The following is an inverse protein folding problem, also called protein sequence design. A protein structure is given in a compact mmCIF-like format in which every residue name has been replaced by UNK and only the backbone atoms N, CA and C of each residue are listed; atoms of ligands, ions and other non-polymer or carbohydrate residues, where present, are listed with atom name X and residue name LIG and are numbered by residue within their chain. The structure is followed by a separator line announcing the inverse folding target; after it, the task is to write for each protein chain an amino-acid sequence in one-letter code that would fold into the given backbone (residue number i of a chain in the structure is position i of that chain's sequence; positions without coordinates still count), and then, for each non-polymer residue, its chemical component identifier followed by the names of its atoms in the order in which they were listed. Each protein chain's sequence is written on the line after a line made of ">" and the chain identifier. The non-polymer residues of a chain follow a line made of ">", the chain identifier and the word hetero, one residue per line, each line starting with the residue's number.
data_IF_574260820688
#
_entry.id   IF_574260820688
#
_cell.length_a   1.000
_cell.length_b   1.000
_cell.length_c   1.000
_cell.angle_alpha   90.00
_cell.angle_beta   90.00
_cell.angle_gamma   90.00
#
_symmetry.space_group_name_H-M   'P 1'
#
loop_
_entity.id
_entity.type
_entity.pdbx_description
1 polymer ?
#
# COMPACT_ATOMS: atom_id res chain seq x y z
N UNK A 1 5.55 8.49 -25.94
CA UNK A 1 5.35 9.26 -24.79
C UNK A 1 4.28 10.24 -24.54
N UNK A 2 3.40 9.94 -24.19
CA UNK A 2 1.81 11.35 -24.86
C UNK A 2 2.46 12.35 -24.10
N UNK A 3 2.02 13.45 -24.50
CA UNK A 3 1.79 15.13 -23.76
C UNK A 3 1.03 15.14 -22.60
N UNK A 4 1.51 15.81 -21.71
CA UNK A 4 0.85 16.19 -20.02
C UNK A 4 -0.80 16.62 -20.93
N UNK A 5 -1.20 17.45 -22.23
CA UNK A 5 -2.41 17.52 -22.70
C UNK A 5 -3.26 16.36 -22.96
N UNK A 6 -2.63 15.45 -23.24
CA UNK A 6 -3.07 13.66 -23.68
C UNK A 6 -3.32 13.10 -22.41
N UNK A 7 -2.57 13.27 -21.17
CA UNK A 7 -2.47 12.47 -20.16
C UNK A 7 -4.06 13.21 -19.11
N UNK A 8 -3.70 14.27 -19.46
CA UNK A 8 -5.14 15.26 -18.87
C UNK A 8 -6.65 15.07 -19.28
N UNK A 9 -6.71 14.05 -20.44
CA UNK A 9 -7.94 14.07 -21.22
C UNK A 9 -8.52 13.33 -20.30
N UNK A 10 -8.14 12.49 -19.57
CA UNK A 10 -9.17 11.48 -18.58
C UNK A 10 -9.02 11.85 -17.18
N UNK A 11 -9.56 10.80 -15.98
CA UNK A 11 -8.88 10.91 -14.60
C UNK A 11 -7.83 9.85 -14.93
N UNK A 12 -6.99 9.81 -14.14
CA UNK A 12 -6.05 9.51 -14.40
C UNK A 12 -6.17 7.08 -13.85
N UNK A 13 -6.98 7.77 -12.97
CA UNK A 13 -7.68 5.98 -12.60
C UNK A 13 -8.79 5.43 -13.97
N UNK A 14 -8.86 6.00 -14.83
CA UNK A 14 -10.00 5.41 -16.03
C UNK A 14 -8.45 4.81 -16.93
N UNK A 15 -7.58 5.43 -16.99
CA UNK A 15 -6.48 4.75 -17.97
C UNK A 15 -6.43 3.44 -17.25
N UNK A 16 -6.54 2.64 -16.10
CA UNK A 16 -6.49 1.42 -15.57
C UNK A 16 -7.44 0.56 -16.45
N UNK A 17 -8.61 0.76 -16.73
CA UNK A 17 -9.85 0.62 -17.35
C UNK A 17 -9.51 0.35 -18.99
N UNK A 18 -8.38 0.49 -19.37
CA UNK A 18 -8.04 -0.06 -20.67
C UNK A 18 -7.76 -1.30 -21.25
N UNK A 19 -7.71 -1.67 -22.41
CA UNK A 19 -7.31 -2.92 -23.01
C UNK A 19 -6.00 -2.78 -23.05
N UNK A 20 -5.52 -1.77 -23.25
CA UNK A 20 -3.78 -1.54 -23.45
C UNK A 20 -3.14 -2.34 -21.82
N UNK A 21 -3.60 -1.48 -20.77
CA UNK A 21 -3.12 -1.45 -19.40
C UNK A 21 -3.47 -2.99 -19.02
N UNK A 22 -4.62 -3.43 -19.46
CA UNK A 22 -4.96 -4.55 -18.93
C UNK A 22 -4.27 -5.95 -19.21
N UNK A 23 -3.99 -5.90 -20.53
CA UNK A 23 -2.93 -7.08 -21.16
C UNK A 23 -1.13 -6.35 -20.53
N UNK A 24 -1.25 -4.97 -20.43
CA UNK A 24 0.29 -5.11 -20.09
C UNK A 24 0.63 -5.57 -18.67
N UNK A 25 -0.15 -5.61 -17.62
CA UNK A 25 -0.23 -6.36 -16.15
C UNK A 25 -0.40 -7.65 -16.38
N UNK A 26 -1.60 -7.87 -17.40
CA UNK A 26 -1.16 -9.76 -17.78
C UNK A 26 -0.08 -10.06 -18.05
N UNK A 27 0.85 -9.44 -19.06
CA UNK A 27 2.16 -9.88 -19.76
C UNK A 27 3.14 -9.28 -18.64
N UNK A 28 3.09 -9.05 -17.61
CA UNK A 28 4.18 -8.65 -16.27
C UNK A 28 3.76 -9.92 -15.41
N UNK A 29 2.59 -10.40 -15.47
CA UNK A 29 2.27 -11.75 -14.89
C UNK A 29 2.43 -12.94 -15.24
N UNK A 30 2.58 -12.90 -16.17
CA UNK A 30 2.67 -14.30 -17.10
C UNK A 30 4.17 -14.01 -17.63
N UNK A 31 5.55 -13.28 -17.10
CA UNK A 31 6.49 -13.21 -17.57
C UNK A 31 6.65 -13.67 -19.16
N UNK A 32 5.65 -12.77 -19.88
CA UNK A 32 6.11 -12.78 -21.10
C UNK A 32 7.04 -11.44 -21.22
N UNK A 33 8.38 -12.51 -21.93
CA UNK A 33 9.54 -11.47 -22.05
C UNK A 33 10.33 -11.38 -21.61
N UNK A 34 10.21 -12.06 -20.55
CA UNK A 34 11.12 -12.14 -19.24
C UNK A 34 10.61 -11.22 -18.19
N UNK A 35 9.55 -10.32 -18.26
CA UNK A 35 8.63 -8.94 -17.45
C UNK A 35 9.03 -9.24 -16.34
N UNK A 36 8.06 -10.13 -15.42
CA UNK A 36 8.92 -10.91 -14.04
C UNK A 36 10.01 -11.58 -13.72
N UNK A 37 10.73 -11.71 -14.47
CA UNK A 37 12.17 -12.27 -14.49
C UNK A 37 12.66 -10.66 -13.69
N UNK A 38 12.84 -9.59 -15.25
CA UNK A 38 13.42 -8.55 -14.65
C UNK A 38 12.74 -8.04 -13.43
N UNK A 39 11.22 -7.84 -13.44
CA UNK A 39 11.18 -7.42 -12.23
C UNK A 39 11.74 -8.12 -10.25
N UNK A 40 11.90 -9.71 -10.80
CA UNK A 40 12.56 -10.26 -9.52
C UNK A 40 13.85 -9.98 -9.64
N UNK A 41 14.57 -9.72 -10.69
CA UNK A 41 15.95 -8.97 -10.64
C UNK A 41 16.05 -7.63 -10.08
N UNK A 42 15.15 -6.64 -10.00
CA UNK A 42 15.11 -5.60 -9.73
C UNK A 42 15.14 -5.80 -8.39
N UNK A 43 14.22 -6.34 -7.29
CA UNK A 43 13.63 -6.99 -6.63
C UNK A 43 14.97 -7.27 -5.46
N UNK A 44 15.87 -8.53 -6.07
CA UNK A 44 16.86 -9.25 -5.75
C UNK A 44 18.06 -7.96 -5.43
N UNK A 45 18.23 -7.30 -6.59
CA UNK A 45 19.37 -6.09 -6.15
C UNK A 45 18.87 -5.15 -5.05
N UNK A 46 17.54 -4.79 -4.57
CA UNK A 46 17.23 -3.82 -3.82
C UNK A 46 17.47 -4.49 -2.54
N UNK A 47 17.18 -5.77 -2.30
CA UNK A 47 17.35 -6.45 -0.94
C UNK A 47 18.53 -6.88 -0.69
N UNK A 48 19.71 -6.94 -1.72
CA UNK A 48 21.21 -6.99 -1.45
C UNK A 48 21.86 -5.52 -1.25
N UNK A 49 21.24 -4.35 -1.20
CA UNK A 49 21.59 -3.37 -0.94
C UNK A 49 21.04 -2.86 0.20
N UNK A 50 19.87 -3.19 0.71
CA UNK A 50 19.46 -2.42 1.62
C UNK A 50 19.48 -3.89 3.19
N UNK A 51 19.67 -5.05 2.53
CA UNK A 51 19.77 -6.16 3.64
C UNK A 51 20.24 -5.26 4.97
N UNK A 52 21.38 -4.77 4.86
CA UNK A 52 22.26 -4.06 6.06
C UNK A 52 21.47 -3.21 6.98
N UNK A 53 20.32 -2.30 6.42
CA UNK A 53 19.98 -0.96 7.34
C UNK A 53 18.79 -1.60 8.06
N UNK A 54 19.05 -1.91 9.46
CA UNK A 54 18.22 -1.96 10.33
C UNK A 54 16.83 -1.11 10.43
N UNK A 55 17.01 0.34 9.34
CA UNK A 55 16.18 1.43 9.31
C UNK A 55 14.89 0.59 8.12
N UNK A 56 14.97 -0.03 7.79
CA UNK A 56 14.40 -0.81 6.29
C UNK A 56 13.60 -1.23 6.92
N UNK A 57 12.29 -1.00 7.59
CA UNK A 57 11.02 -2.18 7.95
C UNK A 57 11.14 -3.56 6.73
N UNK A 58 10.91 -3.34 5.61
CA UNK A 58 10.57 -3.65 4.30
C UNK A 58 10.23 -3.56 3.35
N UNK A 59 9.82 -4.58 2.41
CA UNK A 59 9.93 -4.03 0.75
C UNK A 59 8.43 -4.28 0.24
N UNK A 60 7.49 -3.44 0.07
CA UNK A 60 6.32 -3.47 -0.40
C UNK A 60 6.04 -3.65 -2.00
N UNK A 61 6.02 -4.56 -2.66
CA UNK A 61 6.47 -5.60 -3.34
C UNK A 61 5.86 -4.83 -4.52
N UNK A 62 4.22 -4.17 -4.90
CA UNK A 62 3.57 -3.63 -5.75
C UNK A 62 2.56 -2.50 -5.40
N UNK A 63 2.64 -1.40 -5.77
CA UNK A 63 1.51 -0.66 -5.03
C UNK A 63 0.35 -0.70 -5.91
N UNK A 64 -0.77 -0.85 -5.32
CA UNK A 64 -2.25 -0.57 -5.90
C UNK A 64 -2.11 -2.22 -7.38
N UNK A 65 -1.69 -3.38 -7.01
CA UNK A 65 -1.82 -3.88 -8.48
C UNK A 65 -3.05 -3.94 -8.88
N UNK A 66 -2.85 -4.27 -10.53
CA UNK A 66 -4.25 -4.30 -11.57
C UNK A 66 -4.90 -5.91 -11.17
N UNK A 67 -5.63 -6.28 -11.88
CA UNK A 67 -6.39 -7.64 -11.55
C UNK A 67 -5.55 -8.34 -12.86
N UNK A 68 -5.36 -7.45 -14.10
CA UNK A 68 -4.91 -8.47 -15.42
C UNK A 68 -5.52 -7.92 -16.31
N UNK A 69 -5.48 -8.94 -16.93
CA UNK A 69 -6.19 -8.66 -18.52
C UNK A 69 -7.81 -9.05 -18.51
N UNK A 70 -8.60 -8.04 -17.92
CA UNK A 70 -9.77 -8.22 -17.42
C UNK A 70 -10.81 -8.17 -18.70
N UNK A 71 -10.52 -7.62 -19.82
CA UNK A 71 -10.64 -8.09 -21.06
C UNK A 71 -10.89 -9.55 -21.78
N UNK A 72 -9.71 -10.18 -21.55
CA UNK A 72 -9.71 -12.12 -21.95
C UNK A 72 -10.13 -12.86 -20.87
N UNK A 73 -10.03 -12.09 -19.46
CA UNK A 73 -10.89 -13.02 -18.72
C UNK A 73 -11.99 -11.92 -17.30
N UNK A 74 -12.88 -12.20 -17.84
CA UNK A 74 -13.51 -10.95 -16.93
C UNK A 74 -13.73 -11.25 -15.69
N UNK A 75 -13.40 -12.83 -15.34
CA UNK A 75 -13.88 -13.23 -13.72
C UNK A 75 -12.42 -12.41 -12.91
N UNK A 76 -11.55 -12.11 -13.16
CA UNK A 76 -10.23 -11.70 -12.75
C UNK A 76 -10.67 -10.05 -11.99
N UNK A 77 -12.08 -9.57 -12.78
CA UNK A 77 -12.75 -8.58 -11.30
C UNK A 77 -13.17 -9.02 -10.27
N UNK A 78 -13.45 -10.34 -10.08
CA UNK A 78 -14.17 -10.57 -9.00
C UNK A 78 -13.40 -10.65 -7.97
N UNK A 79 -13.65 -10.50 -6.43
CA UNK A 79 -12.89 -10.51 -5.84
C UNK A 79 -12.26 -11.40 -5.29
N UNK A 80 -11.19 -11.51 -5.05
CA UNK A 80 -10.44 -12.66 -4.53
C UNK A 80 -9.51 -13.18 -5.69
N UNK A 81 -10.30 -13.30 -7.15
CA UNK A 81 -10.27 -13.64 -7.99
C UNK A 81 -8.24 -13.59 -8.69
N UNK A 82 -8.10 -12.65 -8.73
CA UNK A 82 -6.90 -12.01 -9.38
C UNK A 82 -5.66 -12.55 -8.27
N UNK A 83 -6.23 -12.15 -7.19
CA UNK A 83 -5.39 -12.18 -5.76
C UNK A 83 -4.74 -13.69 -5.82
N UNK A 84 -5.44 -14.44 -6.18
CA UNK A 84 -5.22 -16.25 -6.20
C UNK A 84 -5.12 -16.58 -7.54
N UNK A 85 -5.14 -15.82 -8.96
CA UNK A 85 -4.51 -16.79 -10.25
C UNK A 85 -3.39 -15.58 -10.72
N UNK A 86 -3.04 -14.79 -10.28
CA UNK A 86 -2.38 -13.90 -10.97
C UNK A 86 -0.93 -13.59 -9.85
N UNK A 87 -1.47 -12.35 -8.75
CA UNK A 87 -0.50 -12.23 -7.82
C UNK A 87 0.14 -13.28 -6.68
N UNK A 88 -0.94 -14.18 -6.60
CA UNK A 88 -0.19 -14.91 -5.49
C UNK A 88 1.16 -15.57 -5.80
N UNK A 89 1.42 -16.68 -7.61
CA UNK A 89 1.92 -16.91 -8.14
C UNK A 89 3.22 -15.61 -8.38
N UNK A 90 2.91 -14.78 -8.69
CA UNK A 90 4.06 -13.74 -8.88
C UNK A 90 4.42 -13.31 -7.43
N UNK A 91 3.87 -12.88 -6.38
CA UNK A 91 4.65 -12.40 -5.39
C UNK A 91 5.60 -13.65 -4.85
N UNK A 92 5.32 -14.94 -4.88
CA UNK A 92 6.18 -16.60 -4.56
C UNK A 92 7.33 -16.22 -5.37
N UNK A 93 7.38 -15.57 -6.95
CA UNK A 93 8.90 -15.55 -7.67
C UNK A 93 9.55 -14.20 -6.95
N UNK A 94 8.91 -13.20 -6.59
CA UNK A 94 9.25 -11.85 -6.25
C UNK A 94 9.86 -12.19 -4.59
N UNK A 95 9.28 -13.16 -3.61
CA UNK A 95 9.51 -13.61 -2.73
C UNK A 95 10.79 -14.28 -2.11
N UNK A 96 11.19 -15.10 -3.21
CA UNK A 96 12.41 -15.86 -3.73
C UNK A 96 13.39 -15.22 -3.83
N UNK A 97 13.38 -14.18 -4.86
CA UNK A 97 14.39 -13.24 -5.36
C UNK A 97 14.85 -12.62 -4.08
N UNK A 98 13.84 -12.14 -3.19
CA UNK A 98 14.22 -10.99 -1.99
C UNK A 98 15.22 -12.16 -1.48
N UNK A 99 15.03 -13.30 -0.94
CA UNK A 99 15.36 -14.30 0.39
C UNK A 99 16.11 -14.94 -0.16
N UNK A 100 16.47 -14.61 -1.39
CA UNK A 100 18.43 -15.12 -1.83
C UNK A 100 19.66 -14.47 -1.30
N UNK A 101 18.76 -12.71 -0.90
CA UNK A 101 19.50 -11.71 -0.28
C UNK A 101 19.23 -11.60 0.90
N UNK A 102 17.98 -11.38 1.34
CA UNK A 102 17.48 -10.65 2.97
C UNK A 102 16.64 -11.48 2.95
N UNK A 103 16.60 -12.03 4.34
CA UNK A 103 15.73 -12.99 5.17
C UNK A 103 15.35 -12.65 6.59
N UNK A 104 15.47 -11.18 6.38
CA UNK A 104 15.24 -10.57 7.55
C UNK A 104 14.45 -9.33 7.55
N UNK A 105 13.56 -8.58 6.42
CA UNK A 105 13.03 -7.43 6.17
C UNK A 105 11.82 -7.92 6.08
N UNK A 106 10.73 -7.23 6.72
CA UNK A 106 9.17 -7.61 6.03
C UNK A 106 9.25 -7.49 4.59
N UNK A 107 7.92 -8.10 4.20
CA UNK A 107 7.76 -8.19 3.09
C UNK A 107 6.22 -7.72 2.88
N UNK A 108 5.93 -6.76 2.32
CA UNK A 108 4.65 -6.00 1.86
C UNK A 108 4.39 -6.03 1.01
N UNK A 109 2.71 -6.87 1.05
CA UNK A 109 2.44 -7.78 -0.38
C UNK A 109 0.50 -6.94 0.03
N UNK A 110 0.51 -6.01 -1.21
CA UNK A 110 -1.21 -5.99 -1.32
C UNK A 110 -2.12 -6.62 -2.40
N UNK A 111 -3.43 -7.08 -1.97
CA UNK A 111 -4.14 -7.62 -2.52
C UNK A 111 -4.73 -6.62 -3.52
N UNK A 112 -5.90 -6.71 -4.05
CA UNK A 112 -6.20 -6.11 -5.43
C UNK A 112 -6.94 -4.75 -4.35
N UNK A 113 -6.89 -3.73 -5.06
CA UNK A 113 -7.62 -2.65 -3.94
C UNK A 113 -8.98 -2.71 -4.13
N UNK A 114 -9.71 -3.08 -4.70
CA UNK A 114 -11.51 -3.46 -4.42
C UNK A 114 -11.86 -4.93 -3.63
N UNK A 115 -10.63 -5.53 -3.14
CA UNK A 115 -11.46 -6.51 -2.34
C UNK A 115 -11.76 -6.21 -0.91
N UNK A 116 -12.90 -5.76 -0.66
CA UNK A 116 -13.32 -5.35 0.26
C UNK A 116 -13.50 -6.55 1.33
N UNK A 117 -13.84 -7.43 0.66
CA UNK A 117 -14.77 -8.41 1.53
C UNK A 117 -13.97 -9.59 2.18
N UNK A 118 -12.44 -9.45 1.85
CA UNK A 118 -10.82 -10.16 1.71
C UNK A 118 -9.81 -10.14 0.37
N UNK A 119 -8.60 -10.79 0.96
CA UNK A 119 -8.16 -11.13 0.06
C UNK A 119 -8.40 -12.30 -0.20
N UNK A 120 -7.82 -13.19 -1.74
CA UNK A 120 -7.57 -14.16 -2.30
C UNK A 120 -6.34 -15.32 -2.15
N UNK A 121 -5.18 -14.88 -1.18
CA UNK A 121 -4.11 -15.31 -1.11
C UNK A 121 -4.55 -16.85 -0.24
N UNK A 122 -3.72 -17.91 -0.36
CA UNK A 122 -4.06 -19.49 0.77
C UNK A 122 -3.13 -18.62 1.93
N UNK A 123 -1.82 -18.44 1.16
CA UNK A 123 -0.38 -17.90 2.16
C UNK A 123 -0.08 -16.72 1.68
N UNK A 124 0.96 -16.15 2.63
CA UNK A 124 1.48 -15.45 2.24
C UNK A 124 2.72 -15.62 1.55
N UNK A 125 3.76 -14.76 0.67
CA UNK A 125 4.65 -15.18 0.13
C UNK A 125 5.86 -15.23 0.70
N UNK A 126 6.48 -16.52 0.36
CA UNK A 126 7.53 -17.23 0.83
C UNK A 126 6.91 -18.17 2.25
N UNK A 127 5.37 -18.84 2.15
CA UNK A 127 4.87 -19.20 2.54
C UNK A 127 5.21 -19.32 4.16
N UNK A 128 4.89 -20.20 5.06
CA UNK A 128 5.06 -20.44 5.84
C UNK A 128 6.09 -20.03 6.87
N UNK A 129 7.44 -20.34 6.38
CA UNK A 129 8.96 -19.84 6.81
C UNK A 129 8.97 -18.28 7.25
N UNK A 130 8.50 -17.71 6.30
CA UNK A 130 8.35 -16.20 6.09
C UNK A 130 6.98 -15.70 6.83
N UNK A 131 6.42 -16.08 7.06
CA UNK A 131 4.83 -15.85 7.42
C UNK A 131 5.21 -14.48 8.44
N UNK A 132 6.00 -14.80 9.43
CA UNK A 132 6.15 -13.63 10.75
C UNK A 132 7.10 -12.22 10.28
N UNK A 133 7.68 -12.02 8.77
CA UNK A 133 7.92 -11.05 8.27
C UNK A 133 7.23 -10.89 7.17
N UNK A 134 5.94 -11.28 7.27
CA UNK A 134 5.32 -10.44 5.69
C UNK A 134 4.31 -9.92 6.72
N UNK A 135 3.79 -9.04 5.73
CA UNK A 135 2.93 -7.86 6.14
C UNK A 135 2.11 -7.54 4.61
N UNK A 136 0.47 -7.73 4.81
CA UNK A 136 -0.41 -7.68 3.87
C UNK A 136 -0.97 -6.02 4.39
N UNK A 137 -0.25 -5.48 3.41
CA UNK A 137 -0.34 -4.28 2.75
C UNK A 137 -1.92 -3.64 2.21
N UNK A 138 -2.80 -2.69 2.41
CA UNK A 138 -3.57 -2.55 1.93
C UNK A 138 -4.09 -1.18 1.93
N UNK A 139 -5.06 -0.42 1.14
CA UNK A 139 -5.55 1.00 0.79
C UNK A 139 -6.90 0.79 1.46
N UNK A 140 -7.00 2.35 1.97
CA UNK A 140 -8.39 2.84 2.06
C UNK A 140 -8.80 4.00 1.79
N UNK A 141 -9.60 3.96 0.39
CA UNK A 141 -10.44 5.05 0.03
C UNK A 141 -11.52 4.57 -0.64
N UNK A 142 -12.81 5.73 -0.61
CA UNK A 142 -14.28 6.04 -1.24
C UNK A 142 -14.34 6.48 -2.53
N UNK A 143 -14.84 6.08 -3.53
CA UNK A 143 -14.27 4.89 -3.53
C UNK A 143 -12.81 4.52 -3.88
N UNK A 144 -12.26 2.63 -3.94
CA UNK A 144 -13.26 1.62 -4.43
C UNK A 144 -14.25 1.07 -2.90
N UNK A 145 -13.13 1.49 -2.28
CA UNK A 145 -13.66 0.97 -0.92
C UNK A 145 -15.10 1.26 -0.78
N UNK A 146 -15.85 0.21 0.27
CA UNK A 146 -17.55 0.54 0.62
C UNK A 146 -17.78 1.33 1.55
N UNK A 147 -17.19 0.48 2.75
CA UNK A 147 -17.45 0.70 4.18
C UNK A 147 -16.26 0.85 4.97
N UNK A 148 -16.00 1.81 5.95
CA UNK A 148 -14.69 2.00 6.60
C UNK A 148 -14.61 0.75 7.68
N UNK A 149 -15.25 0.28 9.02
CA UNK A 149 -15.19 -0.60 9.66
C UNK A 149 -15.50 -1.92 8.97
N UNK A 150 -16.48 -2.17 8.20
CA UNK A 150 -16.51 -3.46 7.30
C UNK A 150 -14.77 -3.98 6.85
N UNK A 151 -14.06 -2.80 6.18
CA UNK A 151 -13.32 -3.07 5.15
C UNK A 151 -11.96 -3.30 6.44
N UNK A 152 -11.57 -2.40 7.58
CA UNK A 152 -11.00 -3.10 9.06
C UNK A 152 -11.42 -4.39 9.43
N UNK A 153 -12.28 -4.48 9.75
CA UNK A 153 -13.47 -6.25 9.87
C UNK A 153 -12.91 -7.55 8.96
N UNK A 154 -12.55 -6.42 7.69
CA UNK A 154 -12.46 -7.51 6.32
C UNK A 154 -10.88 -7.94 6.52
N UNK A 155 -9.54 -6.88 6.63
CA UNK A 155 -8.53 -6.88 7.12
C UNK A 155 -8.14 -8.01 8.07
N UNK A 156 -8.60 -7.49 9.31
CA UNK A 156 -8.50 -8.05 10.49
C UNK A 156 -8.42 -9.60 10.37
N UNK A 157 -9.80 -10.26 9.56
CA UNK A 157 -9.67 -11.58 9.43
C UNK A 157 -8.53 -12.18 8.47
N UNK A 158 -8.42 -11.33 7.48
CA UNK A 158 -7.15 -11.69 6.37
C UNK A 158 -6.05 -12.00 7.61
N UNK A 159 -5.99 -10.66 8.49
CA UNK A 159 -4.37 -11.27 9.09
C UNK A 159 -4.57 -12.57 10.06
N UNK A 160 -5.66 -12.34 10.46
CA UNK A 160 -6.09 -13.87 11.21
C UNK A 160 -5.59 -15.09 11.07
N UNK A 161 -5.90 -15.20 9.43
CA UNK A 161 -6.44 -16.34 8.37
C UNK A 161 -4.98 -17.01 8.04
N UNK A 162 -4.08 -15.40 7.48
CA UNK A 162 -2.85 -15.71 7.10
C UNK A 162 -1.64 -15.45 8.03
N UNK A 163 -2.07 -15.30 9.05
CA UNK A 163 -1.13 -15.29 10.64
C UNK A 163 0.00 -14.53 9.80
N UNK A 164 -0.38 -13.12 9.49
CA UNK A 164 0.62 -12.10 9.28
C UNK A 164 0.59 -10.64 9.85
N UNK A 165 1.59 -9.94 9.63
CA UNK A 165 1.79 -8.28 9.90
C UNK A 165 0.44 -7.70 8.71
N UNK A 166 -0.25 -6.69 9.22
CA UNK A 166 -0.69 -6.10 8.85
C UNK A 166 -0.64 -4.40 9.29
N UNK A 167 -0.88 -3.69 7.88
CA UNK A 167 -0.82 -2.21 7.79
C UNK A 167 -1.48 -1.50 6.36
N UNK A 168 -1.99 -0.47 7.01
CA UNK A 168 -2.71 0.30 6.18
C UNK A 168 -1.68 1.32 5.43
N UNK A 169 -0.76 1.28 4.16
CA UNK A 169 0.02 1.67 3.48
C UNK A 169 -0.58 3.00 2.88
N UNK A 170 -1.66 3.46 2.72
CA UNK A 170 -2.60 4.30 1.94
C UNK A 170 -3.95 4.80 2.73
N UNK A 171 -4.58 5.91 2.72
CA UNK A 171 -5.48 6.40 2.89
C UNK A 171 -5.42 8.01 2.96
N UNK A 172 -6.49 8.56 2.31
CA UNK A 172 -6.89 10.40 2.05
C UNK A 172 -6.50 10.93 3.30
N UNK A 173 -5.45 11.93 3.26
CA UNK A 173 -4.88 13.03 4.34
C UNK A 173 -4.72 13.99 3.47
N UNK A 174 -5.79 14.69 2.88
CA UNK A 174 -5.83 15.82 1.85
C UNK A 174 -6.38 16.81 2.82
N UNK A 175 -5.89 18.33 2.56
CA UNK A 175 -6.70 19.28 3.21
C UNK A 175 -8.22 19.59 3.00
N UNK A 176 -8.74 20.07 3.67
CA UNK A 176 -10.16 20.30 3.59
C UNK A 176 -11.30 19.78 3.76
N UNK A 177 -10.56 18.16 3.97
CA UNK A 177 -11.43 17.20 4.71
C UNK A 177 -10.88 15.89 5.60
N UNK A 178 -10.74 17.09 6.75
CA UNK A 178 -10.34 16.43 8.19
C UNK A 178 -10.82 15.57 8.60
N UNK A 179 -12.30 15.31 9.02
CA UNK A 179 -13.16 14.31 9.44
C UNK A 179 -12.62 13.06 9.40
N UNK A 180 -13.09 12.48 8.21
CA UNK A 180 -12.94 11.44 7.26
C UNK A 180 -11.73 10.81 7.72
N UNK A 181 -10.58 11.66 7.60
CA UNK A 181 -8.97 11.11 7.77
C UNK A 181 -8.85 10.38 9.39
N UNK A 182 -9.72 11.90 10.36
CA UNK A 182 -9.53 11.25 11.98
C UNK A 182 -10.69 9.82 12.22
N UNK A 183 -11.80 9.49 11.17
CA UNK A 183 -12.26 8.74 11.11
C UNK A 183 -11.92 6.99 10.92
N UNK A 184 -10.98 7.24 10.17
CA UNK A 184 -10.34 6.01 9.20
C UNK A 184 -8.74 6.19 10.21
N UNK A 185 -7.86 7.15 10.81
CA UNK A 185 -6.75 6.90 12.53
C UNK A 185 -7.83 6.01 13.15
N UNK A 186 -8.94 6.43 13.83
CA UNK A 186 -9.17 5.84 14.97
C UNK A 186 -9.76 4.81 14.90
N UNK A 187 -10.53 4.22 13.51
CA UNK A 187 -10.68 2.99 13.69
C UNK A 187 -9.47 2.27 13.27
N UNK A 188 -8.09 2.67 12.55
CA UNK A 188 -6.78 2.34 12.90
C UNK A 188 -6.38 2.04 13.92
N UNK A 189 -6.50 3.00 15.08
CA UNK A 189 -6.58 2.70 16.58
C UNK A 189 -7.28 1.30 16.40
N UNK A 190 -8.22 1.36 16.45
CA UNK A 190 -9.56 0.54 16.75
C UNK A 190 -9.17 -1.12 16.98
N UNK A 191 -8.62 -0.97 15.19
CA UNK A 191 -8.37 -2.77 14.64
C UNK A 191 -6.83 -2.46 14.98
N UNK A 192 -5.88 -2.09 15.91
CA UNK A 192 -4.54 -2.23 15.95
C UNK A 192 -3.55 -2.38 15.13
N UNK A 193 -4.16 -1.19 13.68
CA UNK A 193 -3.39 -1.34 12.64
C UNK A 193 -2.95 -0.08 12.43
N UNK A 194 -0.87 -0.62 12.30
CA UNK A 194 -0.16 1.24 11.40
C UNK A 194 -0.87 1.44 10.57
N UNK A 195 -0.61 2.88 9.74
CA UNK A 195 -0.98 3.50 8.96
C UNK A 195 0.00 4.16 8.28
N UNK A 196 -0.28 4.98 7.23
CA UNK A 196 0.83 5.85 6.35
C UNK A 196 -0.58 6.77 5.61
N UNK A 197 -0.40 7.68 5.82
CA UNK A 197 -1.27 9.04 5.12
C UNK A 197 -0.86 9.70 4.06
N UNK A 198 -2.00 9.59 2.83
CA UNK A 198 -1.26 9.95 1.10
C UNK A 198 -2.16 11.52 1.50
N UNK A 199 -0.95 12.43 1.42
CA UNK A 199 0.74 12.38 1.34
C UNK A 199 1.15 13.30 2.33
N UNK A 200 2.47 13.24 2.40
CA UNK A 200 2.77 14.50 3.09
C UNK A 200 3.42 15.50 2.43
N UNK A 201 3.69 15.53 0.87
CA UNK A 201 4.30 16.71 0.12
C UNK A 201 4.04 16.21 -1.01
N UNK A 202 3.31 16.87 -2.08
CA UNK A 202 4.16 16.93 -3.33
C UNK A 202 5.65 16.46 -3.84
N UNK A 203 6.23 15.96 -4.38
CA UNK A 203 7.58 16.04 -4.80
C UNK A 203 7.63 16.14 -6.18
N UNK A 204 6.78 15.40 -6.93
CA UNK A 204 6.76 15.98 -8.48
C UNK A 204 5.56 15.77 -9.43
N UNK A 205 4.96 16.63 -10.35
CA UNK A 205 5.65 17.91 -10.63
C UNK A 205 5.24 18.97 -8.84
N UNK A 206 5.97 19.36 -8.25
CA UNK A 206 5.43 20.29 -7.46
C UNK A 206 4.65 21.08 -7.37
N UNK A 207 2.90 21.12 -6.60
CA UNK A 207 1.83 21.67 -6.56
C UNK A 207 1.45 22.67 -5.64
N UNK A 208 2.40 23.51 -5.62
CA UNK A 208 2.26 24.71 -4.40
C UNK A 208 0.94 25.40 -4.37
N UNK A 209 0.35 25.85 -5.81
CA UNK A 209 -0.30 26.28 -5.47
C UNK A 209 -2.18 25.53 -5.34
N UNK A 210 -1.73 24.58 -5.17
CA UNK A 210 -3.31 23.43 -5.00
C UNK A 210 -4.17 24.14 -3.73
N UNK A 211 -5.59 24.07 -4.03
CA UNK A 211 -6.17 24.23 -3.24
C UNK A 211 -7.58 23.25 -2.85
N UNK A 212 -8.32 23.51 -1.58
CA UNK A 212 -8.65 22.45 -1.52
C UNK A 212 -8.46 21.04 -1.18
N UNK A 213 -9.63 20.21 -1.08
CA UNK A 213 -9.43 18.61 -1.38
C UNK A 213 -7.85 18.57 -2.26
N UNK A 214 -6.96 18.96 -2.86
CA UNK A 214 -6.25 18.48 -4.01
C UNK A 214 -4.94 19.09 -3.51
N UNK A 215 -4.60 19.63 -2.00
CA UNK A 215 -3.31 20.04 -1.55
C UNK A 215 -3.36 18.71 -0.70
N UNK A 216 -2.11 18.91 -0.55
CA UNK A 216 -1.47 17.68 0.69
C UNK A 216 -1.95 18.07 2.05
N UNK A 217 -2.37 17.21 3.12
CA UNK A 217 -2.63 17.70 4.12
C UNK A 217 -1.62 18.35 4.96
N UNK A 218 -0.29 17.41 5.05
CA UNK A 218 0.70 18.14 6.49
C UNK A 218 2.00 19.06 5.70
N UNK A 219 1.59 19.62 4.59
CA UNK A 219 2.64 20.37 3.35
C UNK A 219 1.91 21.24 2.62
N UNK A 220 2.13 22.71 3.33
CA UNK A 220 0.84 23.74 2.87
C UNK A 220 1.69 24.83 1.27
N UNK A 221 2.95 23.82 1.00
CA UNK A 221 3.27 24.35 -0.07
C UNK A 221 5.08 25.27 0.26
N UNK A 222 4.74 26.19 1.77
CA UNK A 222 6.14 26.43 1.98
C UNK A 222 6.47 26.10 3.25
N UNK A 223 5.68 25.13 4.20
CA UNK A 223 6.44 24.51 5.39
C UNK A 223 4.95 23.49 6.03
N UNK A 224 5.11 23.24 7.10
CA UNK A 224 4.30 22.43 7.70
C UNK A 224 3.07 23.12 8.27
N UNK A 225 1.53 22.54 7.41
CA UNK A 225 0.40 23.27 8.04
C UNK A 225 0.40 22.32 9.87
N UNK A 226 -0.07 23.53 10.27
CA UNK A 226 -0.01 23.41 12.11
C UNK A 226 -1.63 23.00 12.17
N UNK A 227 -2.85 23.04 11.45
CA UNK A 227 -3.92 22.33 11.79
C UNK A 227 -3.74 21.04 11.42
N UNK A 228 -2.56 20.54 10.62
CA UNK A 228 -2.60 19.31 10.36
C UNK A 228 -1.94 18.65 11.23
N UNK A 229 -0.72 19.41 11.43
CA UNK A 229 0.39 18.69 12.88
C UNK A 229 -0.72 18.85 13.99
N UNK A 230 -1.37 19.36 14.56
CA UNK A 230 -1.97 19.78 15.98
C UNK A 230 -3.02 18.61 15.69
N UNK A 231 -3.65 18.05 14.94
CA UNK A 231 -4.95 17.13 14.97
C UNK A 231 -4.30 15.30 13.75
N UNK A 232 -3.28 15.45 13.47
CA UNK A 232 -2.41 14.05 13.14
C UNK A 232 -1.41 13.95 14.18
N UNK A 233 -0.69 14.37 15.05
CA UNK A 233 0.43 14.19 16.24
C UNK A 233 -0.72 13.39 17.14
N UNK A 234 -0.35 12.40 17.40
CA UNK A 234 -1.05 10.90 18.13
C UNK A 234 -0.20 10.74 19.32
N UNK A 235 -0.67 10.54 20.60
CA UNK A 235 -0.09 9.80 21.56
C UNK A 235 -0.40 8.38 21.54
N UNK A 236 0.77 7.35 20.98
CA UNK A 236 0.43 6.38 20.89
C UNK A 236 1.47 5.66 21.05
N UNK A 237 1.60 3.88 21.34
CA UNK A 237 2.80 3.35 21.84
C UNK A 237 3.85 2.91 20.57
N UNK A 238 4.61 3.09 20.39
CA UNK A 238 5.74 2.73 19.38
C UNK A 238 6.06 1.32 19.51
N UNK A 239 6.47 1.20 20.63
CA UNK A 239 6.97 -0.30 20.96
C UNK A 239 6.24 -1.06 22.24
N UNK A 240 5.96 -2.21 22.19
CA UNK A 240 5.18 -2.70 23.07
C UNK A 240 5.84 -4.14 23.75
N UNK A 241 6.69 -4.20 24.75
CA UNK A 241 6.61 -5.72 25.65
C UNK A 241 5.85 -6.25 25.74
N UNK A 242 4.82 -7.29 25.00
CA UNK A 242 3.71 -8.01 25.16
C UNK A 242 2.70 -7.97 23.74
N UNK A 243 1.71 -8.13 24.29
CA UNK A 243 0.53 -8.39 23.25
C UNK A 243 -0.23 -7.24 23.77
N UNK A 244 -0.26 -6.44 22.70
CA UNK A 244 -1.37 -4.91 22.71
C UNK A 244 -2.96 -5.70 22.47
N UNK A 245 -3.50 -5.22 23.46
CA UNK A 245 -4.84 -5.61 23.31
C UNK A 245 -5.39 -4.60 23.60
N UNK A 246 -5.78 -3.54 23.54
CA UNK A 246 -6.07 -1.75 23.07
C UNK A 246 -5.04 -0.55 23.22
N UNK A 247 -5.46 -0.26 22.26
CA UNK A 247 -4.72 1.34 22.77
C UNK A 247 -6.00 2.58 22.21
N UNK A 248 -6.43 3.28 22.54
CA UNK A 248 -6.94 4.94 22.19
C UNK A 248 -6.24 5.90 22.64
N UNK A 249 -6.37 6.83 21.81
CA UNK A 249 -6.00 8.84 22.04
C UNK A 249 -7.49 9.32 22.01
N UNK A 250 -7.24 10.38 23.25
CA UNK A 250 -9.22 10.53 22.35
C UNK A 250 -8.35 11.93 22.05
N UNK A 251 -8.55 12.65 20.78
CA UNK A 251 -8.12 14.04 20.79
C UNK A 251 -8.93 15.05 21.35
N UNK A 252 -10.13 14.81 22.06
CA UNK A 252 -10.77 16.29 22.30
C UNK A 252 -10.16 16.32 24.01
N UNK A 253 -9.99 15.02 24.93
CA UNK A 253 -9.60 15.23 25.88
C UNK A 253 -8.51 15.06 26.33
N UNK A 254 -7.22 14.76 25.35
CA UNK A 254 -6.02 14.32 25.22
C UNK A 254 -5.73 13.17 26.21
N UNK A 255 -6.63 12.43 26.44
CA UNK A 255 -6.66 11.00 26.97
C UNK A 255 -5.72 9.89 26.53
N UNK A 256 -4.97 9.21 26.94
CA UNK A 256 -4.31 8.06 25.97
C UNK A 256 -4.17 6.82 27.21
N UNK A 257 -4.79 5.77 26.65
CA UNK A 257 -4.93 4.59 27.32
C UNK A 257 -4.52 3.40 26.56
N UNK A 258 -3.49 2.56 27.43
CA UNK A 258 -2.81 1.82 26.55
C UNK A 258 -3.21 0.16 27.19
N UNK A 259 -3.68 -1.29 27.05
CA UNK A 259 -3.42 -2.03 27.33
C UNK A 259 -2.82 -3.20 26.55
N UNK A 260 -1.80 -3.92 27.25
CA UNK A 260 -0.92 -4.91 27.11
C UNK A 260 -1.25 -6.33 27.89
N UNK A 261 -0.62 -7.35 27.12
CA UNK A 261 -0.78 -8.71 28.25
C UNK A 261 0.77 -9.18 28.21
N UNK A 262 1.78 -9.11 28.97
CA UNK A 262 2.98 -9.70 28.90
C UNK A 262 3.11 -11.27 28.09
N UNK A 263 3.82 -11.60 27.29
CA UNK A 263 3.94 -12.60 26.22
C UNK A 263 4.83 -13.40 27.07
N UNK A 264 4.92 -14.62 26.75
CA UNK A 264 6.31 -15.72 27.00
C UNK A 264 7.09 -15.45 25.83
N UNK A 265 6.90 -15.35 24.83
CA UNK A 265 7.70 -15.12 23.52
C UNK A 265 8.38 -13.87 23.52
N UNK A 266 7.41 -12.80 24.45
CA UNK A 266 8.16 -11.59 24.20
C UNK A 266 9.42 -11.35 25.42
N UNK A 267 10.57 -11.49 24.93
CA UNK A 267 11.77 -11.11 26.12
C UNK A 267 12.72 -9.82 25.79
N UNK A 268 11.75 -8.67 25.60
CA UNK A 268 11.83 -7.29 25.82
C UNK A 268 10.99 -7.67 27.23
N UNK A 269 11.50 -6.10 27.95
CA UNK A 269 10.44 -5.46 29.48
C UNK A 269 9.47 -4.50 28.88
N UNK A 270 10.13 -3.19 27.83
CA UNK A 270 10.29 -2.26 27.52
C UNK A 270 9.47 -1.96 26.76
N UNK A 271 8.55 -1.07 27.46
CA UNK A 271 7.67 -0.53 26.28
C UNK A 271 7.77 1.32 26.21
N UNK A 272 7.60 1.75 24.82
CA UNK A 272 7.42 3.11 24.84
C UNK A 272 6.31 3.81 23.91
N UNK A 273 6.25 4.44 24.70
CA UNK A 273 5.19 5.48 24.22
C UNK A 273 5.24 6.95 23.84
N UNK A 274 4.95 6.87 22.45
CA UNK A 274 5.40 8.64 22.10
C UNK A 274 4.19 9.24 22.45
N UNK A 275 4.50 10.55 22.84
CA UNK A 275 3.22 11.99 23.04
C UNK A 275 3.50 13.11 22.76
N UNK A 276 2.89 14.01 22.47
CA UNK A 276 3.91 15.13 22.28
C UNK A 276 3.21 16.77 23.13
N UNK A 277 4.30 16.76 23.95
CA UNK A 277 3.81 17.03 24.71
C UNK A 277 3.63 18.59 24.77
N UNK A 278 4.31 19.45 23.73
CA UNK A 278 4.19 20.56 23.20
C UNK A 278 2.47 21.12 22.47
N UNK A 279 2.02 19.73 22.01
CA UNK A 279 0.71 20.31 21.54
C UNK A 279 -0.04 20.14 21.98
N UNK A 280 -0.07 18.73 23.00
CA UNK A 280 -1.39 18.56 24.04
C UNK A 280 -0.80 18.57 25.47
N UNK A 281 0.26 18.56 26.03
CA UNK A 281 0.59 18.42 27.39
C UNK A 281 1.46 19.62 27.65
N UNK A 282 0.65 21.17 27.37
CA UNK A 282 1.54 22.08 27.37
C UNK A 282 1.85 22.50 28.79
N UNK A 283 1.11 22.14 29.99
CA UNK A 283 0.74 22.10 31.03
C UNK A 283 1.25 21.49 31.93
N UNK A 284 2.11 19.99 31.27
CA UNK A 284 2.20 18.54 31.32
C UNK A 284 1.47 17.64 31.70
N UNK A 285 1.70 16.75 32.02
CA UNK A 285 0.63 15.38 31.98
C UNK A 285 1.08 14.42 33.42
N UNK A 286 0.08 13.76 33.37
CA UNK A 286 -0.07 12.54 34.64
C UNK A 286 -0.34 11.14 34.09
N UNK A 287 0.66 10.04 34.75
CA UNK A 287 0.58 8.82 33.87
C UNK A 287 0.42 7.94 35.28
N UNK A 288 -0.83 7.30 35.31
CA UNK A 288 -0.96 5.84 36.37
C UNK A 288 -0.92 4.81 35.21
N UNK A 289 -0.19 4.11 36.59
CA UNK A 289 0.27 2.69 35.80
C UNK A 289 -0.41 1.39 36.70
N UNK A 290 -0.87 0.52 36.20
CA UNK A 290 -1.27 -0.66 36.77
C UNK A 290 -0.97 -2.22 36.26
N UNK A 291 -0.34 -2.87 36.83
CA UNK A 291 0.19 -3.16 38.46
C UNK A 291 1.23 -1.84 38.55
N UNK A 292 1.17 -1.82 40.07
CA UNK A 292 2.17 -0.58 40.51
C UNK A 292 3.70 -1.21 40.40
N UNK A 293 4.19 -2.24 39.87
CA UNK A 293 5.14 -3.55 39.70
C UNK A 293 5.78 -2.78 38.39
N UNK A 294 5.18 -2.37 37.67
CA UNK A 294 5.52 -1.63 36.50
C UNK A 294 5.88 -0.19 36.46
N UNK A 295 6.97 -0.08 36.16
CA UNK A 295 7.67 1.14 36.67
C UNK A 295 7.43 2.16 35.49
N UNK A 296 7.45 3.44 35.35
CA UNK A 296 7.73 4.82 33.77
C UNK A 296 8.92 5.44 34.17
N UNK A 297 9.45 6.34 33.82
CA UNK A 297 10.30 7.16 33.04
C UNK A 297 10.02 7.86 31.71
N UNK A 298 10.61 9.65 31.94
CA UNK A 298 10.54 10.41 31.04
C UNK A 298 11.61 11.16 30.66
N UNK A 299 12.80 10.24 30.21
CA UNK A 299 14.10 10.36 29.77
C UNK A 299 14.12 11.51 29.06
N UNK A 300 13.60 11.41 27.70
CA UNK A 300 13.93 12.16 26.86
C UNK A 300 12.20 13.17 26.43
N UNK A 301 12.15 13.94 25.96
CA UNK A 301 11.38 14.87 25.37
C UNK A 301 10.15 13.94 24.42
N UNK A 302 8.88 14.16 24.65
CA UNK A 302 8.53 13.32 23.64
C UNK A 302 7.90 12.03 24.19
N UNK A 303 8.68 11.35 24.89
CA UNK A 303 9.03 9.75 25.17
C UNK A 303 8.52 9.48 26.58
N UNK A 304 7.82 8.48 26.16
CA UNK A 304 7.61 7.71 28.11
C UNK A 304 8.15 6.56 27.81
N UNK A 305 8.92 5.52 28.97
CA UNK A 305 9.38 4.32 28.66
C UNK A 305 8.48 3.71 29.95
N UNK A 306 8.62 1.99 29.67
CA UNK A 306 7.46 1.69 30.50
C UNK A 306 8.31 0.36 31.03
N UNK A 307 8.95 -0.09 32.44
CA UNK A 307 9.12 -1.31 32.22
C UNK A 307 8.58 -2.55 33.44
N UNK A 308 8.50 -2.72 33.09
CA UNK A 308 7.43 -4.38 33.85
C UNK A 308 8.85 -5.30 34.13
N UNK A 309 8.74 -6.00 35.44
CA UNK A 309 9.50 -6.95 35.59
C UNK A 309 9.53 -8.10 34.86
N UNK A 310 10.49 -8.98 34.89
CA UNK A 310 10.38 -10.15 34.65
C UNK A 310 9.58 -11.31 35.36
N UNK A 311 9.25 -11.35 36.72
CA UNK A 311 8.87 -11.56 37.74
C UNK A 311 7.40 -11.29 37.28
N UNK A 312 6.73 -10.89 36.92
CA UNK A 312 5.43 -10.28 36.02
C UNK A 312 5.10 -11.93 35.17
N UNK A 313 3.67 -12.25 35.48
CA UNK A 313 3.41 -13.93 35.37
C UNK A 313 2.77 -12.74 33.43
N UNK A 314 2.73 -13.86 32.78
CA UNK A 314 2.22 -14.00 31.73
C UNK A 314 0.61 -13.99 31.56
N UNK A 315 0.43 -13.14 30.77
CA UNK A 315 -1.12 -12.68 30.46
C UNK A 315 -1.22 -11.10 31.66
N UNK A 316 -0.30 -11.12 32.76
CA UNK A 316 -0.48 -9.84 33.88
C UNK A 316 -0.98 -8.34 32.76
N UNK A 317 -1.43 -7.65 33.20
CA UNK A 317 -1.21 -6.44 33.00
C UNK A 317 -2.64 -5.93 32.19
N UNK A 318 -3.90 -7.45 32.44
CA UNK A 318 -4.87 -7.10 31.92
C UNK A 318 -6.08 -6.83 33.00
N UNK A 319 -6.64 -5.39 32.48
CA UNK A 319 -7.98 -5.38 33.30
C UNK A 319 -8.78 -6.59 33.65
N UNK A 320 -9.13 -6.78 34.95
CA UNK A 320 -10.56 -7.49 34.78
C UNK A 320 -11.71 -6.95 34.90
N UNK A 321 -12.03 -6.63 33.94
CA UNK A 321 -14.09 -5.90 33.78
C UNK A 321 -14.81 -6.86 33.60
N UNK A 322 -15.69 -6.62 34.14
CA UNK A 322 -17.34 -7.36 33.61
C UNK A 322 -17.18 -7.34 32.70
N UNK A 323 -17.35 -8.02 31.69
CA UNK A 323 -18.11 -8.12 30.46
C UNK A 323 -19.15 -7.37 30.52
N UNK A 324 -19.44 -5.60 29.37
CA UNK A 324 -19.90 -4.63 29.39
C UNK A 324 -20.60 -5.97 28.05
N UNK A 325 -22.19 -6.18 28.10
CA UNK A 325 -22.82 -7.17 27.24
C UNK A 325 -23.15 -6.34 25.89
N UNK A 326 -22.65 -4.91 25.62
CA UNK A 326 -22.87 -3.81 24.45
C UNK A 326 -21.92 -3.63 23.82
N UNK A 327 -20.47 -4.41 24.59
CA UNK A 327 -19.40 -4.65 23.58
C UNK A 327 -19.11 -5.50 22.67
N UNK A 328 -19.20 -5.68 21.48
CA UNK A 328 -18.91 -6.41 20.71
C UNK A 328 -17.60 -6.75 20.02
N UNK A 329 -16.70 -7.05 21.26
CA UNK A 329 -15.19 -7.18 20.83
C UNK A 329 -15.03 -8.47 21.33
N UNK A 330 -15.05 -9.30 20.53
CA UNK A 330 -13.92 -10.55 20.46
C UNK A 330 -12.74 -10.57 20.01
N UNK A 331 -11.82 -10.17 21.21
CA UNK A 331 -10.48 -9.93 21.03
C UNK A 331 -10.10 -11.40 21.14
N UNK A 332 -9.25 -12.09 19.99
CA UNK A 332 -8.56 -13.25 20.20
C UNK A 332 -6.88 -13.07 19.93
N UNK A 333 -5.87 -13.70 20.46
CA UNK A 333 -4.52 -13.48 20.99
C UNK A 333 -3.81 -13.75 19.74
N UNK A 334 -3.59 -12.68 18.40
CA UNK A 334 -3.01 -12.99 17.25
C UNK A 334 -1.74 -12.20 16.45
N UNK A 335 -1.60 -11.15 17.12
CA UNK A 335 -0.03 -10.60 16.79
C UNK A 335 0.65 -10.99 17.86
N UNK A 336 1.77 -10.78 17.10
CA UNK A 336 2.75 -11.70 17.53
C UNK A 336 3.75 -10.35 18.40
N UNK A 337 4.80 -10.77 19.64
CA UNK A 337 5.57 -9.60 20.47
C UNK A 337 6.04 -9.26 19.94
N UNK A 338 6.19 -9.28 18.61
CA UNK A 338 7.40 -7.83 17.95
C UNK A 338 6.91 -6.36 17.52
N UNK A 339 5.75 -6.26 18.32
CA UNK A 339 5.45 -4.87 18.73
C UNK A 339 4.47 -4.25 17.26
N UNK A 340 3.71 -3.16 17.23
CA UNK A 340 2.80 -2.48 15.77
C UNK A 340 4.14 -2.22 15.08
N UNK A 341 4.08 -2.05 13.45
CA UNK A 341 5.18 -1.79 12.89
C UNK A 341 5.35 -0.41 12.72
N UNK A 342 4.71 0.60 13.74
CA UNK A 342 4.88 1.75 14.63
C UNK A 342 6.54 2.02 14.77
N UNK A 343 7.03 1.38 15.73
CA UNK A 343 8.44 1.17 16.13
C UNK A 343 9.58 1.28 15.19
N UNK A 344 9.15 0.42 14.18
CA UNK A 344 10.06 0.20 12.90
C UNK A 344 9.99 1.45 12.01
N UNK A 345 9.04 1.57 11.65
CA UNK A 345 8.87 2.60 10.71
C UNK A 345 9.11 4.19 10.96
N UNK A 346 9.24 4.46 12.80
CA UNK A 346 9.90 5.68 13.05
C UNK A 346 11.23 6.15 12.56
N UNK A 347 11.64 4.37 12.78
CA UNK A 347 13.40 4.87 12.58
C UNK A 347 13.48 4.48 10.74
N UNK A 348 12.41 4.07 10.19
CA UNK A 348 12.96 4.46 8.81
C UNK A 348 12.66 5.36 8.12
N UNK A 349 12.01 6.41 8.55
CA UNK A 349 11.55 7.58 8.11
C UNK A 349 13.25 8.72 8.64
N UNK A 350 14.56 8.69 9.71
CA UNK A 350 14.49 8.77 9.69
C UNK A 350 16.17 9.59 8.89
N UNK A 351 16.17 8.55 7.85
CA UNK A 351 17.28 8.66 6.68
C UNK A 351 17.29 9.20 5.23
N UNK A 352 15.53 9.19 5.59
CA UNK A 352 14.85 9.69 4.14
C UNK A 352 16.29 10.84 3.22
N UNK A 353 16.03 11.57 3.73
CA UNK A 353 17.20 12.91 2.90
C UNK A 353 17.98 12.53 2.63
N UNK A 354 18.91 11.61 3.26
CA UNK A 354 19.86 11.02 2.69
C UNK A 354 20.91 10.05 1.59
N UNK A 355 19.87 8.73 1.68
CA UNK A 355 19.98 7.73 1.13
C UNK A 355 19.20 7.54 -0.32
N UNK A 356 18.04 8.15 -0.34
CA UNK A 356 17.34 8.61 -1.74
C UNK A 356 18.24 9.00 -2.78
N UNK A 357 19.46 10.34 -2.54
CA UNK A 357 20.37 10.39 -3.29
C UNK A 357 21.54 9.44 -3.63
N UNK A 358 21.53 8.60 -3.24
CA UNK A 358 22.40 7.47 -3.81
C UNK A 358 22.12 6.19 -4.68
N UNK A 359 20.67 6.40 -4.46
CA UNK A 359 19.45 5.32 -4.89
C UNK A 359 19.48 5.63 -6.35
N UNK A 360 19.01 6.96 -6.67
CA UNK A 360 19.09 7.54 -8.41
C UNK A 360 20.41 7.71 -9.31
N UNK A 361 21.61 7.39 -8.54
CA UNK A 361 22.69 7.17 -9.12
C UNK A 361 22.69 5.74 -9.40
N UNK A 362 22.93 4.72 -8.54
CA UNK A 362 22.78 3.87 -8.41
C UNK A 362 22.11 2.79 -9.37
N UNK A 363 20.43 3.09 -9.54
CA UNK A 363 20.03 2.50 -10.88
C UNK A 363 19.89 3.18 -11.68
N UNK A 364 20.78 4.01 -12.26
CA UNK A 364 20.86 4.36 -13.77
C UNK A 364 21.47 3.72 -14.82
N UNK A 365 21.51 2.72 -14.66
CA UNK A 365 21.98 1.30 -15.31
C UNK A 365 20.71 0.56 -15.85
N UNK A 366 19.90 0.68 -14.81
CA UNK A 366 18.62 -0.74 -15.04
C UNK A 366 17.83 0.37 -16.07
N UNK A 367 17.49 -0.40 -17.13
CA UNK A 367 16.60 0.08 -18.35
C UNK A 367 15.56 -0.05 -18.00
N UNK A 368 14.76 1.67 -17.35
CA UNK A 368 13.35 1.41 -16.38
C UNK A 368 12.23 1.36 -17.73
N UNK A 369 12.40 2.00 -19.22
CA UNK A 369 12.10 1.58 -19.88
C UNK A 369 11.35 0.10 -20.64
N UNK A 370 12.35 -0.83 -20.13
CA UNK A 370 11.52 -2.20 -20.22
C UNK A 370 10.22 -2.46 -19.19
N UNK A 371 10.23 -1.89 -18.49
CA UNK A 371 8.67 -1.86 -17.50
C UNK A 371 8.01 -1.06 -18.23
N UNK A 372 8.00 -0.15 -19.38
CA UNK A 372 6.93 1.02 -20.07
C UNK A 372 6.78 0.07 -21.30
N UNK A 373 5.96 -1.31 -21.32
CA UNK A 373 5.55 -1.85 -22.81
C UNK A 373 4.20 -0.76 -23.11
N UNK A 374 4.54 -0.55 -24.54
CA UNK A 374 3.73 -0.25 -25.38
C UNK A 374 3.11 1.27 -25.25
N UNK A 375 3.24 1.84 -26.77
CA UNK A 375 2.41 3.25 -27.28
C UNK A 375 1.90 2.16 -28.25
N UNK A 376 0.52 2.73 -27.77
CA UNK A 376 -0.78 2.10 -28.47
C UNK A 376 -1.77 3.27 -28.87
N UNK A 377 -1.66 3.36 -30.49
CA UNK A 377 -2.13 4.05 -30.32
C UNK A 377 -4.06 4.04 -30.80
N UNK A 378 -4.41 4.82 -29.82
CA UNK A 378 -5.67 4.77 -28.98
C UNK A 378 -7.12 5.39 -30.11
N UNK A 379 -7.43 3.92 -31.03
CA UNK A 379 -8.57 4.42 -32.12
C UNK A 379 -10.17 4.78 -31.35
N UNK A 380 -10.36 5.75 -31.62
CA UNK A 380 -11.63 6.47 -31.01
C UNK A 380 -12.67 5.86 -31.94
N UNK A 381 -13.50 4.85 -31.16
CA UNK A 381 -15.08 4.39 -31.71
C UNK A 381 -16.32 4.99 -30.54
N UNK A 382 -16.72 6.13 -31.02
CA UNK A 382 -17.74 6.95 -29.85
C UNK A 382 -19.28 6.01 -29.97
N UNK A 383 -19.97 5.21 -28.89
CA UNK A 383 -21.02 4.91 -28.96
C UNK A 383 -22.20 6.33 -28.72
N UNK A 384 -22.84 6.10 -29.96
CA UNK A 384 -24.18 7.10 -29.65
C UNK A 384 -24.98 6.60 -29.45
N UNK A 385 -25.78 6.01 -27.82
CA UNK A 385 -26.92 5.59 -27.22
C UNK A 385 -28.24 6.78 -27.04
N UNK A 386 -29.34 6.39 -27.70
CA UNK A 386 -30.67 7.17 -28.23
C UNK A 386 -31.21 6.43 -27.21
N UNK A 387 -31.25 5.61 -26.17
CA UNK A 387 -32.23 4.98 -25.19
C UNK A 387 -31.55 5.35 -24.00
N UNK A 388 -32.46 6.11 -22.99
CA UNK A 388 -32.20 6.42 -21.09
C UNK A 388 -31.94 5.54 -20.24
N UNK A 389 -32.79 4.56 -20.72
CA UNK A 389 -33.00 3.23 -19.88
C UNK A 389 -32.58 2.14 -20.54
N UNK A 390 -31.51 1.68 -20.23
CA UNK A 390 -31.04 0.08 -20.28
C UNK A 390 -30.35 -0.61 -18.79
N UNK A 391 -30.50 -1.51 -19.10
CA UNK A 391 -29.77 -2.78 -17.96
C UNK A 391 -28.16 -2.76 -18.37
N UNK A 392 -27.80 -2.71 -17.48
CA UNK A 392 -25.95 -3.42 -17.42
C UNK A 392 -25.40 -4.60 -18.19
N UNK A 393 -26.46 -5.29 -18.27
CA UNK A 393 -25.70 -6.30 -19.65
C UNK A 393 -26.36 -6.63 -20.92
N UNK A 394 -27.76 -5.38 -20.76
CA UNK A 394 -28.17 -4.81 -22.31
C UNK A 394 -26.79 -3.76 -22.76
N UNK A 395 -26.49 -3.05 -22.04
CA UNK A 395 -25.22 -2.12 -22.53
C UNK A 395 -23.69 -2.97 -22.70
N UNK A 396 -23.32 -3.89 -22.00
CA UNK A 396 -22.65 -4.52 -21.83
C UNK A 396 -22.68 -5.50 -23.69
N UNK A 397 -23.93 -5.83 -24.17
CA UNK A 397 -23.80 -6.86 -25.39
C UNK A 397 -24.44 -5.71 -26.56
N UNK A 398 -24.93 -4.35 -26.21
CA UNK A 398 -24.55 -3.55 -27.40
C UNK A 398 -22.79 -2.81 -27.74
N UNK A 399 -22.29 -3.08 -26.50
CA UNK A 399 -20.96 -2.18 -26.75
C UNK A 399 -20.39 -3.63 -27.39
N UNK A 400 -20.54 -5.14 -27.10
CA UNK A 400 -19.88 -5.95 -27.46
C UNK A 400 -20.09 -5.65 -28.96
N UNK A 401 -21.26 -5.74 -29.69
CA UNK A 401 -21.78 -5.82 -30.97
C UNK A 401 -21.02 -4.20 -32.00
N UNK A 402 -21.16 -3.21 -31.09
CA UNK A 402 -20.25 -2.38 -31.76
C UNK A 402 -18.81 -2.03 -32.12
N UNK A 403 -17.87 -2.55 -30.98
CA UNK A 403 -16.58 -3.61 -30.93
C UNK A 403 -16.11 -4.53 -32.40
N UNK A 404 -17.55 -5.48 -31.89
CA UNK A 404 -16.93 -6.47 -33.00
C UNK A 404 -17.31 -5.53 -34.45
N UNK A 405 -17.90 -5.06 -34.58
CA UNK A 405 -18.17 -3.92 -36.24
C UNK A 405 -17.22 -3.60 -36.36
N UNK A 406 -16.48 -2.71 -35.25
CA UNK A 406 -14.86 -1.76 -35.47
C UNK A 406 -14.20 -2.04 -35.37
N UNK A 407 -13.83 -3.66 -35.00
CA UNK A 407 -12.66 -4.56 -35.23
C UNK A 407 -12.58 -5.34 -36.82
N UNK A 408 -13.88 -5.71 -37.41
CA UNK A 408 -14.23 -5.93 -38.56
C UNK A 408 -13.65 -5.09 -39.77
N UNK A 409 -14.02 -3.75 -39.37
CA UNK A 409 -13.42 -2.82 -40.11
C UNK A 409 -12.33 -2.13 -39.87
N UNK A 410 -11.51 -2.22 -38.80
CA UNK A 410 -10.21 -2.23 -38.75
C UNK A 410 -9.03 -3.44 -39.01
N UNK A 411 -9.53 -5.01 -38.93
CA UNK A 411 -8.44 -5.98 -40.06
C UNK A 411 -8.02 -5.98 -41.23
N UNK A 412 -8.91 -4.92 -42.10
CA UNK A 412 -8.07 -4.88 -43.16
C UNK A 412 -6.77 -3.90 -43.52
N UNK A 413 -6.65 -3.56 -41.86
CA UNK A 413 -5.13 -2.30 -42.01
C UNK A 413 -4.66 -2.72 -40.85
N UNK A 414 -4.31 -3.40 -40.38
CA UNK A 414 -2.74 -3.30 -39.86
C UNK A 414 -2.12 -5.25 -39.35
N UNK A 415 -1.56 -5.28 -40.87
CA UNK A 415 -0.80 -6.45 -40.80
C UNK A 415 1.02 -5.88 -41.13
N UNK A 416 1.45 -5.46 -40.07
CA UNK A 416 2.78 -5.07 -40.46
C UNK A 416 3.79 -5.51 -39.05
N UNK A 417 4.56 -7.11 -39.00
CA UNK A 417 5.56 -7.51 -38.50
C UNK A 417 6.42 -6.82 -38.08
N UNK A 418 7.28 -6.22 -37.22
CA UNK A 418 8.83 -5.98 -36.89
C UNK A 418 9.19 -6.81 -36.36
N UNK A 419 10.00 -7.71 -37.00
CA UNK A 419 11.12 -8.70 -36.09
C UNK A 419 12.37 -7.88 -36.26
N UNK A 420 12.89 -7.55 -35.17
CA UNK A 420 14.41 -7.34 -35.54
C UNK A 420 14.98 -8.39 -34.81
N UNK A 421 16.09 -8.58 -35.96
CA UNK A 421 17.81 -9.29 -36.09
C UNK A 421 18.15 -8.30 -36.40
N UNK A 422 19.25 -7.85 -35.20
CA UNK A 422 20.98 -7.82 -35.64
C UNK A 422 21.43 -8.95 -36.20
N UNK A 423 21.77 -9.00 -37.32
CA UNK A 423 23.52 -9.27 -37.59
C UNK A 423 23.68 -10.19 -39.18
N UNK A 424 24.81 -9.24 -39.55
CA UNK A 424 24.91 -9.92 -40.97
C UNK A 424 24.91 -8.77 -42.76
N UNK A 425 25.61 -8.56 -42.71
CA UNK A 425 26.15 -8.59 -44.58
C UNK A 425 25.37 -8.00 -45.56
N UNK A 426 25.50 -6.85 -45.70
CA UNK A 426 26.23 -6.13 -47.31
C UNK A 426 25.19 -6.77 -48.40
N UNK A 427 24.78 -6.04 -49.60
CA UNK A 427 25.19 -5.52 -50.28
C UNK A 427 24.09 -4.32 -51.20
N UNK A 428 24.10 -3.53 -51.81
CA UNK A 428 23.84 -3.14 -53.17
C UNK A 428 22.29 -2.46 -53.64
N UNK A 429 22.05 -1.22 -54.00
CA UNK A 429 21.14 -0.75 -55.42
C UNK A 429 20.34 -0.16 -54.63
N UNK A 430 20.06 1.27 -54.50
CA UNK A 430 19.78 2.34 -55.67
C UNK A 430 18.05 2.58 -55.34
N UNK A 431 17.57 3.81 -55.62
CA UNK A 431 16.32 4.65 -55.26
C UNK A 431 15.14 4.51 -55.98
N UNK A 432 14.06 4.88 -55.84
CA UNK A 432 12.79 5.31 -56.45
C UNK A 432 12.29 6.55 -55.33
N UNK A 433 11.73 7.20 -56.26
CA UNK A 433 11.68 8.89 -56.09
C UNK A 433 9.66 8.77 -56.27
N UNK A 434 9.86 10.75 -55.47
CA UNK A 434 8.48 10.85 -55.98
C UNK A 434 6.71 10.24 -55.52
N UNK A 435 5.80 10.92 -55.16
CA UNK A 435 5.23 12.48 -54.90
C UNK A 435 4.39 12.68 -53.99
N UNK A 436 4.21 13.82 -53.72
CA UNK A 436 2.99 14.55 -52.72
C UNK A 436 1.50 14.65 -53.58
N UNK A 437 0.82 14.98 -52.08
CA UNK A 437 -0.38 16.04 -52.76
C UNK A 437 -0.99 16.80 -51.29
N UNK A 438 -0.01 17.49 -50.88
CA UNK A 438 -0.98 18.88 -49.96
C UNK A 438 -1.33 18.53 -48.43
#
# INVERSE_FOLDING_TARGET
>A
MPSDKDCAKFVWSDYYLTEATSVAFQNLYNNTDGLLDSWAAFWAKTAAEFKSFSNVIGYELINEPWAGDIYANPLLIVPKVADKMNLAPVYEVLSKAIRQHDEEHCIFFEGITWDDFGVGFDTVPGGELYRNRSVLSYHYYIPPSLALIENFGARKKDLERLKCGGMMTEFLTSAGEIEPMFKTMDAADMYLQSWIGWEYKAYHPSRPNLKGNRRSALWNGTGLDQIYVQNTTRTYPQAVAGYTVKFRFDLTSKEFVLVYEVSETCHATESVVYLNEEVHYPSGYTVTVTPSSVKWSSATKNMLTFNHPTSLPVGACREEHQRDPNEYWHYKRYNGPQGHVSARTVASVAPLEWELQKIVQQFATIQLKSCMTLDVENCHSTVHIKQVNMSMMEYARSFEFTMKESVKKATQWAAFHHTSRKYGSQNQRRPYHFLKSI
#
